data_IF_889869455897
#
_entry.id   IF_889869455897
#
_cell.length_a   1.000
_cell.length_b   1.000
_cell.length_c   1.000
_cell.angle_alpha   90.00
_cell.angle_beta   90.00
_cell.angle_gamma   90.00
#
_symmetry.space_group_name_H-M   'P 1'
#
loop_
_entity.id
_entity.type
_entity.pdbx_description
1 polymer ?
#
# COMPACT_ATOMS: atom_id res chain seq x y z
N UNK A 1 58.51 30.55 18.07
CA UNK A 1 56.81 30.11 18.07
C UNK A 1 56.51 29.61 16.60
N UNK A 2 57.52 28.72 15.73
CA UNK A 2 57.75 28.01 14.81
C UNK A 2 57.41 26.90 14.76
N UNK A 3 56.97 26.12 16.25
CA UNK A 3 56.93 24.60 16.42
C UNK A 3 55.27 24.41 16.77
N UNK A 4 54.62 25.25 17.31
CA UNK A 4 53.48 25.52 17.29
C UNK A 4 52.66 25.28 16.86
N UNK A 5 52.83 26.05 15.37
CA UNK A 5 52.22 26.60 14.54
C UNK A 5 52.19 25.41 13.33
N UNK A 6 53.15 24.31 13.48
CA UNK A 6 53.18 22.80 12.66
C UNK A 6 52.20 21.98 13.33
N UNK A 7 52.23 21.75 14.88
CA UNK A 7 51.61 20.49 15.40
C UNK A 7 49.76 21.17 14.86
N UNK A 8 50.13 22.74 15.12
CA UNK A 8 47.94 23.11 14.72
C UNK A 8 47.79 22.63 13.34
N UNK A 9 48.47 23.14 12.45
CA UNK A 9 48.57 22.40 10.87
C UNK A 9 48.04 21.01 10.55
N UNK A 10 48.72 20.44 11.40
CA UNK A 10 48.47 18.80 11.24
C UNK A 10 47.66 18.08 12.26
N UNK A 11 47.21 19.13 13.06
CA UNK A 11 45.98 18.55 14.23
C UNK A 11 44.49 19.13 12.74
N UNK A 12 44.83 20.34 12.73
CA UNK A 12 43.56 20.50 11.43
C UNK A 12 43.60 19.76 10.66
N UNK A 13 44.73 19.14 9.92
CA UNK A 13 44.94 18.20 8.47
C UNK A 13 44.33 16.64 8.73
N UNK A 14 44.46 16.49 9.87
CA UNK A 14 43.78 14.91 10.54
C UNK A 14 42.57 14.94 10.62
N UNK A 15 41.95 16.58 11.32
CA UNK A 15 40.54 16.71 11.87
C UNK A 15 39.55 16.47 10.42
N UNK A 16 40.19 17.32 9.21
CA UNK A 16 39.59 17.17 7.49
C UNK A 16 39.39 15.92 7.39
N UNK A 17 40.67 15.25 7.87
CA UNK A 17 40.93 13.40 7.52
C UNK A 17 39.62 12.78 8.11
N UNK A 18 39.40 13.03 9.47
CA UNK A 18 37.89 12.01 9.80
C UNK A 18 37.05 12.83 9.77
N UNK A 19 37.26 14.02 9.30
CA UNK A 19 35.43 14.42 9.20
C UNK A 19 35.20 14.09 7.44
N UNK A 20 35.79 13.88 6.67
CA UNK A 20 35.90 13.11 5.92
C UNK A 20 35.49 11.77 5.48
N UNK A 21 35.15 11.34 6.21
CA UNK A 21 34.59 9.83 6.57
C UNK A 21 33.70 9.81 6.83
N UNK A 22 33.06 10.36 7.95
CA UNK A 22 31.55 9.88 8.02
C UNK A 22 30.50 10.79 7.38
N UNK A 23 30.96 11.08 6.09
CA UNK A 23 29.82 11.11 5.40
C UNK A 23 29.50 9.73 4.66
N UNK A 24 29.83 8.58 4.88
CA UNK A 24 30.04 7.61 3.58
C UNK A 24 28.34 6.95 3.89
N UNK A 25 27.51 7.14 2.71
CA UNK A 25 26.50 6.12 2.52
C UNK A 25 25.16 6.28 3.63
N UNK A 26 24.44 6.80 3.32
CA UNK A 26 22.98 6.82 3.28
C UNK A 26 22.37 6.05 2.29
N UNK A 27 21.94 4.51 2.36
CA UNK A 27 21.44 3.58 1.49
C UNK A 27 20.11 4.30 0.86
N UNK A 28 19.97 5.21 0.12
CA UNK A 28 18.60 5.93 -0.85
C UNK A 28 19.07 4.33 -1.46
N UNK A 29 17.31 3.28 -1.18
CA UNK A 29 17.02 2.52 -2.06
C UNK A 29 16.40 3.36 -3.24
N UNK A 30 17.26 2.89 -4.75
CA UNK A 30 16.22 3.61 -6.00
C UNK A 30 15.16 2.64 -6.38
N UNK A 31 14.22 3.81 -6.37
CA UNK A 31 12.66 3.18 -6.54
C UNK A 31 13.12 2.59 -8.20
N UNK A 32 12.53 1.11 -8.01
CA UNK A 32 12.62 0.42 -9.47
C UNK A 32 11.28 0.70 -10.00
N UNK A 33 11.10 1.42 -10.81
CA UNK A 33 10.09 1.91 -11.78
C UNK A 33 10.11 1.57 -12.83
N UNK A 34 9.27 0.54 -13.16
CA UNK A 34 9.63 -0.02 -14.76
C UNK A 34 8.00 0.65 -15.78
N UNK A 35 8.52 1.46 -16.59
CA UNK A 35 7.66 2.23 -17.80
C UNK A 35 6.86 1.11 -18.70
N UNK A 36 5.91 1.26 -18.36
CA UNK A 36 4.64 -0.05 -18.51
C UNK A 36 4.00 0.71 -20.71
N UNK A 37 4.30 0.54 -21.25
CA UNK A 37 3.57 0.66 -22.72
C UNK A 37 1.89 0.04 -22.42
N UNK A 38 1.17 0.61 -21.88
CA UNK A 38 0.31 -0.01 -21.95
C UNK A 38 -1.23 0.14 -23.46
N UNK A 39 -1.75 -0.58 -24.20
CA UNK A 39 -2.91 0.29 -24.66
C UNK A 39 -4.22 0.23 -23.91
N UNK A 40 -4.61 1.66 -23.95
CA UNK A 40 -6.23 2.55 -23.22
C UNK A 40 -6.86 2.66 -24.51
N UNK A 41 -7.93 1.74 -25.12
CA UNK A 41 -8.50 1.68 -25.99
C UNK A 41 -10.26 2.35 -25.07
N UNK A 42 -11.35 2.31 -26.27
CA UNK A 42 -12.50 1.94 -25.41
C UNK A 42 -12.44 0.55 -25.24
N UNK A 43 -12.44 0.63 -23.92
CA UNK A 43 -12.85 -0.50 -22.70
C UNK A 43 -13.97 -0.52 -22.01
N UNK A 44 -14.79 -1.19 -22.46
CA UNK A 44 -16.23 -1.46 -21.49
C UNK A 44 -16.43 -2.60 -20.94
N UNK A 45 -16.78 -2.18 -19.34
CA UNK A 45 -17.09 -3.14 -18.85
C UNK A 45 -18.71 -3.22 -18.13
N UNK A 46 -18.92 -4.66 -18.48
CA UNK A 46 -20.55 -4.81 -18.60
C UNK A 46 -20.61 -6.12 -17.53
N UNK A 47 -21.26 -5.86 -16.58
CA UNK A 47 -21.22 -6.78 -15.58
C UNK A 47 -22.81 -6.78 -15.45
N UNK A 48 -23.42 -8.50 -15.39
CA UNK A 48 -25.00 -8.73 -15.33
C UNK A 48 -25.71 -7.89 -16.33
N UNK A 49 -25.11 -8.04 -17.35
CA UNK A 49 -25.99 -6.95 -18.77
C UNK A 49 -25.92 -5.22 -18.82
N UNK A 50 -25.10 -4.65 -17.48
CA UNK A 50 -25.65 -3.48 -17.40
C UNK A 50 -23.70 -2.56 -17.46
N UNK A 51 -23.59 -1.74 -18.40
CA UNK A 51 -22.41 -1.17 -18.49
C UNK A 51 -22.13 -0.61 -16.99
N UNK A 52 -20.89 -0.98 -16.65
CA UNK A 52 -20.33 -0.02 -15.37
C UNK A 52 -19.52 1.42 -15.71
N UNK A 53 -19.44 2.46 -14.80
CA UNK A 53 -18.83 3.75 -14.97
C UNK A 53 -17.88 3.33 -13.91
N UNK A 54 -16.53 3.12 -14.49
CA UNK A 54 -15.05 3.22 -13.73
C UNK A 54 -14.57 4.47 -13.65
N UNK A 55 -13.73 4.86 -12.58
CA UNK A 55 -13.02 6.21 -12.47
C UNK A 55 -11.60 6.35 -13.10
N UNK A 56 -11.24 4.88 -13.29
CA UNK A 56 -9.82 4.27 -13.63
C UNK A 56 -10.27 3.30 -14.59
N UNK A 57 -10.00 3.64 -15.97
CA UNK A 57 -10.32 3.33 -16.61
C UNK A 57 -9.14 1.96 -17.09
N UNK A 58 -9.60 0.83 -17.14
CA UNK A 58 -9.12 -0.48 -17.79
C UNK A 58 -7.81 -0.32 -18.68
N UNK A 59 -6.89 -0.74 -18.65
CA UNK A 59 -6.20 -1.03 -19.97
C UNK A 59 -5.30 -2.66 -20.34
N UNK A 60 -5.52 -2.85 -21.78
CA UNK A 60 -4.58 -4.06 -22.16
C UNK A 60 -3.05 -3.48 -21.86
N UNK A 61 -2.24 -4.97 -21.43
CA UNK A 61 -0.93 -5.17 -21.33
C UNK A 61 -0.79 -6.85 -21.73
N UNK A 62 0.39 -6.53 -22.75
CA UNK A 62 0.84 -8.17 -22.68
C UNK A 62 -0.64 -9.34 -22.87
N UNK A 63 -1.61 -8.80 -24.21
CA UNK A 63 -2.77 -9.07 -24.39
C UNK A 63 -3.63 -9.92 -23.01
N UNK A 64 -3.54 -9.13 -21.49
CA UNK A 64 -4.09 -8.83 -20.50
C UNK A 64 -5.19 -7.95 -20.54
N UNK A 65 -6.25 -7.86 -19.90
CA UNK A 65 -6.79 -6.95 -19.73
C UNK A 65 -6.70 -6.66 -17.97
N UNK A 66 -6.48 -5.32 -17.62
CA UNK A 66 -6.04 -4.95 -16.66
C UNK A 66 -7.28 -3.80 -15.95
N UNK A 67 -7.97 -4.48 -14.85
CA UNK A 67 -9.05 -4.40 -13.88
C UNK A 67 -8.78 -3.24 -12.85
N UNK A 68 -9.45 -2.26 -12.34
CA UNK A 68 -9.01 -1.49 -11.26
C UNK A 68 -9.67 -2.72 -10.05
N UNK A 69 -9.29 -3.13 -9.40
CA UNK A 69 -9.11 -3.96 -8.41
C UNK A 69 -10.88 -3.82 -7.54
N UNK A 70 -10.42 -1.87 -6.59
CA UNK A 70 -11.15 -1.53 -5.80
C UNK A 70 -12.36 -1.36 -6.38
N UNK A 71 -12.40 -0.27 -7.81
CA UNK A 71 -13.58 -0.26 -7.94
C UNK A 71 -15.04 -1.36 -8.06
N UNK A 72 -14.69 -2.00 -8.75
CA UNK A 72 -15.18 -3.46 -9.12
C UNK A 72 -15.16 -4.39 -7.73
N UNK A 73 -14.63 -4.04 -6.91
CA UNK A 73 -14.35 -5.13 -5.71
C UNK A 73 -15.99 -3.90 -4.90
N UNK A 74 -15.84 -2.75 -4.30
CA UNK A 74 -16.59 -2.18 -3.99
C UNK A 74 -17.74 -1.83 -4.22
N UNK A 75 -17.77 -1.26 -5.69
CA UNK A 75 -18.68 -0.61 -6.44
C UNK A 75 -20.02 -2.34 -7.46
N UNK A 76 -19.42 -3.24 -7.54
CA UNK A 76 -19.81 -4.27 -8.32
C UNK A 76 -20.24 -5.32 -7.30
N UNK A 77 -19.01 -5.55 -6.26
CA UNK A 77 -19.05 -7.30 -5.54
C UNK A 77 -19.35 -6.64 -4.18
N UNK A 78 -20.18 -5.63 -3.87
CA UNK A 78 -20.06 -5.04 -2.41
C UNK A 78 -19.24 -5.68 -1.43
N UNK A 79 -17.90 -6.16 -1.92
CA UNK A 79 -16.40 -5.88 -0.75
C UNK A 79 -15.96 -4.80 -0.50
N UNK A 80 -15.04 -4.94 0.84
CA UNK A 80 -14.19 -4.47 1.31
C UNK A 80 -12.94 -4.59 0.77
N UNK A 81 -12.18 -3.78 0.16
CA UNK A 81 -10.92 -3.88 -0.72
C UNK A 81 -9.91 -3.44 0.35
N UNK A 82 -8.80 -3.99 0.72
CA UNK A 82 -7.85 -3.14 1.61
C UNK A 82 -6.11 -3.33 0.50
N UNK A 83 -5.47 -2.27 1.40
CA UNK A 83 -4.20 -2.30 0.38
C UNK A 83 -3.22 -2.04 0.99
N UNK A 84 -1.68 -3.22 1.98
CA UNK A 84 -1.10 -2.86 2.78
C UNK A 84 -0.10 -2.59 1.46
N UNK A 85 0.44 -1.55 1.49
CA UNK A 85 1.77 -0.94 1.17
C UNK A 85 2.86 -1.41 1.46
N UNK A 86 3.54 -1.63 2.70
CA UNK A 86 4.45 -2.59 3.15
C UNK A 86 4.76 -3.91 2.50
N UNK A 87 3.92 -5.01 2.58
CA UNK A 87 3.75 -6.18 1.84
C UNK A 87 3.03 -6.25 0.88
N UNK A 88 2.67 -5.40 0.29
CA UNK A 88 2.25 -5.52 -1.30
C UNK A 88 1.16 -6.02 -1.69
N UNK A 89 0.35 -6.16 -0.77
CA UNK A 89 -0.86 -7.03 -0.59
C UNK A 89 -2.39 -6.33 -0.98
N UNK A 90 -2.87 -6.85 -1.74
CA UNK A 90 -4.37 -6.19 -1.74
C UNK A 90 -5.04 -7.56 -1.17
N UNK A 91 -6.36 -7.15 -0.44
CA UNK A 91 -7.41 -8.25 -0.06
C UNK A 91 -8.62 -7.52 -0.01
N UNK A 92 -9.36 -8.37 -0.45
CA UNK A 92 -10.94 -8.58 -1.16
C UNK A 92 -11.66 -9.35 -0.03
N UNK A 93 -12.28 -8.77 0.97
CA UNK A 93 -13.34 -9.30 1.95
C UNK A 93 -14.56 -9.07 2.33
N UNK A 94 -15.31 -9.99 2.75
CA UNK A 94 -17.08 -9.84 3.07
C UNK A 94 -16.81 -8.69 3.83
N UNK A 95 -17.84 -7.49 3.45
CA UNK A 95 -18.23 -6.77 4.07
C UNK A 95 -18.99 -7.08 5.81
N UNK A 96 -18.75 -6.63 6.76
CA UNK A 96 -19.65 -7.42 7.92
C UNK A 96 -20.84 -6.61 7.72
N UNK A 97 -21.69 -8.52 8.15
CA UNK A 97 -23.06 -8.69 8.05
C UNK A 97 -23.34 -8.00 9.26
N UNK A 98 -23.72 -7.04 9.27
CA UNK A 98 -24.57 -6.07 10.69
C UNK A 98 -25.34 -6.86 10.98
N UNK A 99 -26.50 -6.96 10.33
CA UNK A 99 -27.67 -8.13 11.23
C UNK A 99 -27.42 -8.94 11.94
N UNK A 100 -26.34 -10.40 11.20
CA UNK A 100 -26.14 -11.42 12.11
C UNK A 100 -25.37 -11.02 12.92
N UNK A 101 -24.61 -10.04 13.02
CA UNK A 101 -23.78 -9.88 14.81
C UNK A 101 -24.68 -9.58 15.66
N UNK A 102 -26.07 -8.51 15.22
CA UNK A 102 -27.29 -8.48 16.37
C UNK A 102 -28.12 -9.67 16.48
N UNK A 103 -28.24 -10.51 15.29
CA UNK A 103 -28.88 -11.61 16.11
C UNK A 103 -27.97 -12.85 16.98
N UNK A 104 -26.90 -12.90 16.85
CA UNK A 104 -26.02 -13.36 17.51
C UNK A 104 -25.79 -12.83 19.24
N UNK A 105 -25.92 -11.41 18.78
CA UNK A 105 -25.66 -10.99 20.31
C UNK A 105 -27.51 -11.24 21.30
N UNK A 106 -27.87 -11.01 20.19
CA UNK A 106 -29.84 -11.33 20.97
C UNK A 106 -29.68 -12.49 21.18
N UNK A 107 -28.92 -13.84 20.86
CA UNK A 107 -29.11 -15.43 21.57
C UNK A 107 -28.43 -15.32 22.43
N UNK A 108 -27.30 -14.66 22.27
CA UNK A 108 -25.99 -14.72 23.67
C UNK A 108 -27.07 -13.95 24.59
N UNK A 109 -27.84 -13.13 24.60
CA UNK A 109 -28.58 -12.34 25.85
C UNK A 109 -29.67 -12.87 26.18
N UNK A 110 -30.03 -14.15 25.26
CA UNK A 110 -31.43 -14.98 25.81
C UNK A 110 -30.80 -16.34 26.24
N UNK A 111 -29.76 -17.12 25.78
CA UNK A 111 -29.50 -18.09 26.95
C UNK A 111 -28.67 -17.60 27.49
N UNK A 112 -28.21 -16.11 28.28
CA UNK A 112 -28.01 -15.97 29.74
C UNK A 112 -28.91 -15.54 30.68
N UNK A 113 -29.82 -15.41 30.37
CA UNK A 113 -30.91 -15.18 30.89
C UNK A 113 -31.76 -16.17 31.28
N UNK A 114 -32.35 -17.72 30.20
CA UNK A 114 -32.55 -18.94 30.48
C UNK A 114 -31.40 -19.48 31.77
N UNK A 115 -29.77 -19.66 31.25
CA UNK A 115 -29.17 -20.31 32.86
C UNK A 115 -29.56 -19.02 33.82
N UNK A 116 -29.91 -18.44 34.00
CA UNK A 116 -30.34 -17.80 35.22
C UNK A 116 -31.51 -17.73 35.89
N UNK A 117 -32.45 -18.20 35.29
CA UNK A 117 -33.73 -18.91 35.89
C UNK A 117 -33.62 -20.20 36.60
#
# INVERSE_FOLDING_TARGET
MKGQRKKRIVAMLTSVMLFSISITSVGIAADHYKNLRVWQGDLKVVVNGKQIQLQDKPFLYNGKTYLPLRELGEKVFDKTVGWDGVNYIATLTDKPNVKLSYLEQELIRKEITINEL
#
